data_IF_185357126825
#
_entry.id   IF_185357126825
#
_cell.length_a   1.000
_cell.length_b   1.000
_cell.length_c   1.000
_cell.angle_alpha   90.00
_cell.angle_beta   90.00
_cell.angle_gamma   90.00
#
_symmetry.space_group_name_H-M   'P 1'
#
loop_
_entity.id
_entity.type
_entity.pdbx_description
1 polymer ?
#
# COMPACT_ATOMS: atom_id res chain seq x y z
N UNK A 1 1.15 8.05 -18.69
CA UNK A 1 0.75 6.59 -17.71
C UNK A 1 1.03 6.98 -15.85
N UNK A 2 -0.13 7.64 -15.38
CA UNK A 2 0.22 8.38 -14.39
C UNK A 2 -0.99 7.89 -13.09
N UNK A 3 -1.77 7.00 -13.00
CA UNK A 3 -2.75 6.82 -12.40
C UNK A 3 -2.41 5.68 -11.20
N UNK A 4 -1.08 5.18 -11.37
CA UNK A 4 -1.10 4.10 -10.14
C UNK A 4 -0.13 4.69 -9.25
N UNK A 5 0.55 5.48 -9.15
CA UNK A 5 0.73 6.91 -8.35
C UNK A 5 -0.19 7.54 -7.21
N UNK A 6 -1.34 8.16 -8.14
CA UNK A 6 -2.10 8.87 -7.30
C UNK A 6 -3.10 7.66 -6.14
N UNK A 7 -3.27 6.47 -6.45
CA UNK A 7 -4.10 5.76 -5.46
C UNK A 7 -3.01 4.97 -4.67
N UNK A 8 -1.68 4.78 -4.65
CA UNK A 8 -0.79 4.75 -4.05
C UNK A 8 -0.97 5.96 -2.65
N UNK A 9 -0.07 7.14 -3.34
CA UNK A 9 0.06 8.36 -2.42
C UNK A 9 -0.98 8.66 -1.72
N UNK A 10 -2.58 8.28 -2.36
CA UNK A 10 -4.09 9.08 -1.57
C UNK A 10 -3.77 7.69 -0.28
N UNK A 11 -3.65 6.49 -0.40
CA UNK A 11 -3.14 5.44 0.61
C UNK A 11 -2.12 6.08 1.28
N UNK A 12 -0.85 6.00 1.59
CA UNK A 12 -0.02 6.77 2.04
C UNK A 12 -0.21 7.92 2.95
N UNK A 13 -0.87 8.83 2.04
CA UNK A 13 -1.64 10.39 2.35
C UNK A 13 -2.52 10.00 3.66
N UNK A 14 -3.10 8.69 3.64
CA UNK A 14 -4.74 8.45 4.70
C UNK A 14 -3.74 8.10 5.88
N UNK A 15 -2.81 7.25 5.32
CA UNK A 15 -2.47 6.48 6.66
C UNK A 15 -1.54 7.52 7.53
N UNK A 16 -0.23 8.58 7.19
CA UNK A 16 0.39 9.60 7.30
C UNK A 16 -0.81 10.60 8.18
N UNK A 17 -1.70 10.75 7.49
CA UNK A 17 -2.84 11.64 7.83
C UNK A 17 -3.88 11.13 9.25
N UNK A 18 -3.92 9.82 9.58
CA UNK A 18 -4.51 8.96 10.45
C UNK A 18 -3.34 9.11 11.71
N UNK A 19 -2.09 8.47 11.35
CA UNK A 19 -0.93 8.41 12.07
C UNK A 19 -0.91 10.02 12.91
N UNK A 20 -0.66 11.28 12.18
CA UNK A 20 -0.70 12.52 12.54
C UNK A 20 -1.68 12.67 13.18
N UNK A 21 -3.18 11.90 12.92
CA UNK A 21 -4.62 12.16 13.99
C UNK A 21 -4.50 11.95 15.49
N UNK A 22 -4.23 10.39 15.01
CA UNK A 22 -3.61 9.86 16.24
C UNK A 22 -2.37 9.54 17.28
N UNK A 23 -1.41 9.54 16.74
CA UNK A 23 -0.20 9.62 17.11
C UNK A 23 0.57 10.65 17.51
N UNK A 24 -0.15 12.13 17.10
CA UNK A 24 0.62 13.76 17.82
C UNK A 24 -0.14 14.81 18.56
N UNK A 25 -1.79 13.35 19.24
CA UNK A 25 -2.46 14.17 20.29
C UNK A 25 -2.00 13.36 21.29
N UNK A 26 -0.96 13.14 22.22
CA UNK A 26 -1.18 12.55 23.21
C UNK A 26 -2.49 12.35 24.09
N UNK A 27 -3.25 13.28 23.93
CA UNK A 27 -4.37 12.92 24.63
C UNK A 27 -5.58 11.60 24.08
N UNK A 28 -5.12 11.18 22.42
CA UNK A 28 -6.11 10.15 21.50
C UNK A 28 -5.31 8.78 22.32
N UNK A 29 -4.01 8.74 22.27
CA UNK A 29 -3.06 7.73 23.25
C UNK A 29 -3.18 7.56 24.06
N UNK A 30 -3.74 8.62 24.81
CA UNK A 30 -4.38 8.26 26.44
C UNK A 30 -5.42 7.83 26.65
N UNK A 31 -6.44 8.49 25.80
CA UNK A 31 -7.65 7.93 26.01
C UNK A 31 -8.29 6.68 25.29
N UNK A 32 -7.34 6.01 23.94
CA UNK A 32 -8.02 4.88 23.96
C UNK A 32 -7.22 4.14 23.25
N UNK A 33 -5.69 3.72 23.85
CA UNK A 33 -4.95 3.52 23.01
C UNK A 33 -4.64 1.63 22.66
N UNK A 34 -5.59 1.24 22.91
CA UNK A 34 -6.00 -0.08 22.46
C UNK A 34 -6.86 -0.12 20.70
N UNK A 35 -7.90 1.29 21.05
CA UNK A 35 -8.68 1.16 19.72
C UNK A 35 -7.56 1.89 18.61
N UNK A 36 -6.22 2.51 19.17
CA UNK A 36 -5.90 3.68 17.83
C UNK A 36 -4.76 2.42 17.22
N UNK A 37 -3.91 1.37 18.36
CA UNK A 37 -3.31 0.16 17.91
C UNK A 37 -4.12 -0.44 17.31
N UNK A 38 -5.52 -0.74 17.37
CA UNK A 38 -6.38 -1.39 15.91
C UNK A 38 -6.75 -1.16 14.53
N UNK A 39 -6.12 0.58 14.97
CA UNK A 39 -6.77 1.51 13.37
C UNK A 39 -5.38 1.28 12.55
N UNK A 40 -4.31 1.56 13.41
CA UNK A 40 -2.91 1.62 12.84
C UNK A 40 -2.69 0.12 12.36
N UNK A 41 -2.82 -1.15 12.84
CA UNK A 41 -2.70 -2.14 12.31
C UNK A 41 -3.61 -2.88 10.98
N UNK A 42 -4.68 -2.25 11.28
CA UNK A 42 -6.17 -2.23 10.06
C UNK A 42 -5.33 -1.71 9.09
N UNK A 43 -4.59 -0.50 9.02
CA UNK A 43 -4.09 0.46 7.85
C UNK A 43 -3.04 -0.50 7.49
N UNK A 44 -1.98 -0.47 8.20
CA UNK A 44 -0.97 -1.53 8.02
C UNK A 44 -1.19 -2.72 6.95
N UNK A 45 -2.33 -3.42 7.69
CA UNK A 45 -2.73 -4.50 6.95
C UNK A 45 -2.96 -4.33 5.23
N UNK A 46 -3.76 -3.10 5.08
CA UNK A 46 -4.84 -2.81 3.88
C UNK A 46 -3.16 -2.48 3.22
N UNK A 47 -2.21 -2.01 3.43
CA UNK A 47 -1.55 -1.48 2.66
C UNK A 47 -0.54 -2.75 2.23
N UNK A 48 -0.05 -3.83 2.89
CA UNK A 48 0.54 -4.90 2.60
C UNK A 48 0.02 -5.53 1.93
N UNK A 49 -1.57 -5.25 1.74
CA UNK A 49 -2.33 -6.72 0.63
C UNK A 49 -2.28 -5.20 -0.89
N UNK A 50 -2.31 -3.74 -0.77
CA UNK A 50 -2.41 -3.44 -1.92
C UNK A 50 -0.93 -3.35 -2.51
N UNK A 51 0.04 -3.38 -1.84
CA UNK A 51 1.47 -3.29 -2.27
C UNK A 51 1.57 -5.11 -2.48
N UNK A 52 1.16 -6.09 -2.35
CA UNK A 52 1.50 -7.35 -3.10
C UNK A 52 0.63 -7.23 -3.83
N UNK A 53 -0.65 -6.78 -4.17
CA UNK A 53 -1.32 -6.74 -5.70
C UNK A 53 -0.56 -6.11 -6.95
N UNK A 54 0.14 -5.03 -6.60
CA UNK A 54 0.60 -3.96 -7.45
C UNK A 54 2.08 -4.82 -7.50
N UNK A 55 2.87 -5.58 -6.51
CA UNK A 55 3.75 -6.25 -7.27
C UNK A 55 3.54 -7.40 -7.87
N UNK A 56 2.40 -8.56 -7.87
CA UNK A 56 1.89 -9.18 -8.54
C UNK A 56 1.57 -9.01 -9.92
N UNK A 57 0.94 -8.11 -10.13
CA UNK A 57 0.37 -6.93 -11.21
C UNK A 57 2.38 -6.97 -12.13
N UNK A 58 2.66 -5.91 -11.33
CA UNK A 58 3.92 -5.88 -12.30
C UNK A 58 4.77 -7.02 -12.93
N UNK A 59 4.45 -8.11 -11.80
CA UNK A 59 5.57 -9.82 -11.96
C UNK A 59 4.76 -10.45 -13.70
N UNK A 60 3.46 -10.52 -13.50
CA UNK A 60 2.63 -10.56 -14.50
C UNK A 60 2.78 -9.92 -15.85
N UNK A 61 3.15 -8.52 -15.60
CA UNK A 61 3.57 -8.07 -16.71
C UNK A 61 4.63 -7.91 -17.47
N UNK A 62 5.67 -8.44 -16.08
CA UNK A 62 7.29 -8.46 -16.87
C UNK A 62 7.01 -10.13 -17.24
N UNK A 63 6.63 -10.88 -17.21
CA UNK A 63 6.45 -12.89 -17.43
C UNK A 63 5.83 -12.26 -18.89
N UNK A 64 4.68 -11.88 -19.31
CA UNK A 64 4.21 -11.37 -20.28
C UNK A 64 5.01 -10.89 -21.61
N UNK A 65 6.09 -9.75 -20.90
CA UNK A 65 7.08 -9.35 -21.56
C UNK A 65 8.09 -10.38 -22.25
N UNK A 66 8.49 -10.93 -21.57
CA UNK A 66 9.78 -11.79 -21.45
C UNK A 66 8.95 -13.00 -22.50
N UNK A 67 8.10 -13.23 -21.88
CA UNK A 67 7.27 -14.56 -23.30
C UNK A 67 7.06 -14.73 -24.52
N UNK A 68 6.93 -12.84 -24.62
CA UNK A 68 6.79 -12.36 -26.10
C UNK A 68 8.07 -12.35 -26.71
N UNK A 69 9.35 -12.16 -25.58
CA UNK A 69 10.90 -11.84 -26.40
C UNK A 69 11.26 -13.14 -26.73
N UNK A 70 10.48 -14.30 -26.58
CA UNK A 70 11.14 -15.63 -27.18
C UNK A 70 11.40 -15.40 -28.00
N UNK A 71 12.37 -15.28 -29.12
CA UNK A 71 12.52 -14.94 -30.87
C UNK A 71 12.16 -16.47 -31.67
N UNK A 72 12.26 -16.61 -32.30
CA UNK A 72 11.86 -17.81 -32.78
C UNK A 72 13.26 -18.57 -32.95
N UNK A 73 13.15 -19.95 -32.96
CA UNK A 73 13.89 -20.71 -33.14
C UNK A 73 14.06 -21.06 -34.70
N UNK A 74 14.40 -20.50 -34.99
CA UNK A 74 14.41 -21.00 -36.77
C UNK A 74 16.17 -20.44 -37.24
#
# INVERSE_FOLDING_TARGET
MTVMTDGHDAAVGRANAALETYTLSGDGWQRSPGETLRHVLADLLHWCDDTQRDFDAALEQARARYAGERPPRG
#
